data_IF_770027395896
#
_entry.id   IF_770027395896
#
_cell.length_a   1.000
_cell.length_b   1.000
_cell.length_c   1.000
_cell.angle_alpha   90.00
_cell.angle_beta   90.00
_cell.angle_gamma   90.00
#
_symmetry.space_group_name_H-M   'P 1'
#
loop_
_entity.id
_entity.type
_entity.pdbx_description
1 polymer ?
#
# COMPACT_ATOMS: atom_id res chain seq x y z
N UNK A 1 59.77 -33.61 83.38
CA UNK A 1 58.66 -33.35 82.61
C UNK A 1 58.78 -32.72 80.91
N UNK A 2 59.62 -31.21 81.65
CA UNK A 2 60.21 -30.43 80.84
C UNK A 2 61.56 -30.79 79.54
N UNK A 3 61.97 -31.91 79.81
CA UNK A 3 63.14 -32.68 79.59
C UNK A 3 62.34 -33.43 78.14
N UNK A 4 61.48 -34.39 78.75
CA UNK A 4 60.58 -35.05 77.78
C UNK A 4 59.89 -34.38 76.31
N UNK A 5 58.96 -32.78 76.74
CA UNK A 5 58.39 -31.99 76.42
C UNK A 5 59.67 -31.01 75.33
N UNK A 6 60.51 -31.25 75.77
CA UNK A 6 62.08 -30.42 74.59
C UNK A 6 62.60 -31.72 74.19
N UNK A 7 62.83 -33.10 74.27
CA UNK A 7 63.13 -33.98 73.31
C UNK A 7 62.00 -34.56 72.42
N UNK A 8 60.38 -34.27 72.48
CA UNK A 8 59.23 -34.13 71.54
C UNK A 8 59.19 -33.00 70.44
N UNK A 9 59.67 -31.70 71.17
CA UNK A 9 59.53 -30.81 70.59
C UNK A 9 60.86 -30.60 69.56
N UNK A 10 62.34 -31.33 69.55
CA UNK A 10 63.05 -31.48 68.79
C UNK A 10 63.50 -32.40 68.18
N UNK A 11 62.28 -33.37 68.29
CA UNK A 11 62.29 -34.20 67.34
C UNK A 11 61.15 -34.08 66.44
N UNK A 12 60.22 -33.06 66.22
CA UNK A 12 59.24 -33.12 65.63
C UNK A 12 59.72 -32.01 64.75
N UNK A 13 60.56 -31.09 65.22
CA UNK A 13 61.16 -29.94 64.58
C UNK A 13 62.51 -30.93 63.41
N UNK A 14 63.31 -31.84 63.99
CA UNK A 14 64.10 -32.79 63.51
C UNK A 14 63.84 -33.08 61.70
N UNK A 15 62.39 -34.00 62.15
CA UNK A 15 61.29 -34.27 60.84
C UNK A 15 61.35 -33.75 60.32
N UNK A 16 60.39 -32.28 60.69
CA UNK A 16 60.34 -31.39 59.82
C UNK A 16 61.16 -30.38 58.92
N UNK A 17 62.51 -30.91 59.48
CA UNK A 17 63.97 -29.87 58.67
C UNK A 17 64.42 -31.27 57.68
N UNK A 18 64.30 -32.41 58.21
CA UNK A 18 64.63 -34.06 57.28
C UNK A 18 63.54 -33.86 56.11
N UNK A 19 62.56 -33.67 56.48
CA UNK A 19 61.37 -33.45 55.06
C UNK A 19 61.33 -32.49 54.15
N UNK A 20 61.89 -31.30 55.28
CA UNK A 20 62.25 -29.87 53.94
C UNK A 20 63.07 -30.62 53.30
N UNK A 21 64.19 -30.57 53.74
CA UNK A 21 65.61 -30.68 52.28
C UNK A 21 65.46 -31.73 51.47
N UNK A 22 64.98 -32.37 51.72
CA UNK A 22 64.60 -34.03 50.49
C UNK A 22 63.81 -32.63 49.25
N UNK A 23 63.36 -32.09 49.21
CA UNK A 23 62.24 -31.58 48.60
C UNK A 23 62.03 -29.91 48.55
N UNK A 24 63.12 -29.21 49.01
CA UNK A 24 62.93 -27.87 48.83
C UNK A 24 63.02 -27.60 47.39
N UNK A 25 64.11 -27.72 46.81
CA UNK A 25 64.71 -27.53 45.14
C UNK A 25 63.24 -27.49 44.47
N UNK A 26 62.22 -28.45 44.20
CA UNK A 26 61.05 -28.50 43.47
C UNK A 26 60.21 -27.91 43.98
N UNK A 27 59.97 -27.28 45.24
CA UNK A 27 58.89 -26.37 45.88
C UNK A 27 59.35 -24.55 45.55
N UNK A 28 60.44 -24.81 45.53
CA UNK A 28 61.57 -23.49 45.57
C UNK A 28 61.05 -22.81 44.05
N UNK A 29 61.63 -24.05 42.96
CA UNK A 29 61.34 -24.09 41.16
C UNK A 29 59.62 -23.64 41.02
N UNK A 30 58.76 -24.47 41.92
CA UNK A 30 57.22 -24.10 41.56
C UNK A 30 56.88 -23.31 42.16
N UNK A 31 57.77 -22.24 43.04
CA UNK A 31 56.40 -21.67 44.22
C UNK A 31 55.46 -21.10 44.02
N UNK A 32 54.93 -20.61 43.37
CA UNK A 32 53.39 -20.11 42.77
C UNK A 32 52.13 -20.95 42.72
N UNK A 33 53.02 -22.31 42.42
CA UNK A 33 51.90 -23.38 42.78
C UNK A 33 51.28 -23.87 43.51
N UNK A 34 52.54 -23.85 44.63
CA UNK A 34 52.11 -24.59 45.99
C UNK A 34 52.32 -23.74 46.86
N UNK A 35 52.14 -22.29 47.50
CA UNK A 35 52.35 -21.66 47.80
C UNK A 35 50.74 -21.39 48.83
N UNK A 36 50.12 -21.94 48.23
CA UNK A 36 48.64 -21.75 49.06
C UNK A 36 48.48 -23.39 49.48
N UNK A 37 49.42 -24.38 50.11
CA UNK A 37 49.37 -25.92 49.81
C UNK A 37 49.44 -25.40 52.03
N UNK A 38 48.37 -25.98 52.82
CA UNK A 38 48.15 -25.44 54.12
C UNK A 38 50.02 -26.31 55.08
N UNK A 39 50.18 -27.08 54.10
CA UNK A 39 51.50 -27.58 54.50
C UNK A 39 52.87 -26.81 54.72
N UNK A 40 53.32 -26.46 53.69
CA UNK A 40 54.32 -25.47 53.40
C UNK A 40 54.09 -24.12 53.47
N UNK A 41 52.05 -23.46 53.86
CA UNK A 41 52.54 -21.74 53.92
C UNK A 41 52.95 -21.10 55.15
N UNK A 42 53.01 -21.63 56.50
CA UNK A 42 53.90 -21.16 57.49
C UNK A 42 55.24 -20.99 57.65
N UNK A 43 55.69 -21.94 57.14
CA UNK A 43 57.46 -21.98 56.38
C UNK A 43 57.62 -21.49 55.18
N UNK A 44 56.76 -20.34 54.44
CA UNK A 44 57.00 -19.60 53.49
C UNK A 44 57.95 -18.72 53.41
N UNK A 45 58.39 -18.13 54.49
CA UNK A 45 59.14 -17.04 54.67
C UNK A 45 60.93 -17.82 54.95
N UNK A 46 60.69 -18.97 55.13
CA UNK A 46 62.21 -19.78 54.63
C UNK A 46 62.31 -20.21 53.41
N UNK A 47 60.99 -20.11 52.73
CA UNK A 47 61.18 -21.20 51.52
C UNK A 47 61.50 -19.99 50.16
N UNK A 48 61.16 -18.26 50.76
CA UNK A 48 61.92 -17.12 49.66
C UNK A 48 61.88 -16.30 51.12
N UNK A 49 62.74 -15.79 51.15
CA UNK A 49 63.32 -14.70 51.57
C UNK A 49 62.18 -13.47 51.43
N UNK A 50 61.99 -13.23 50.21
CA UNK A 50 60.90 -12.36 49.85
C UNK A 50 59.53 -12.16 50.30
N UNK A 51 59.14 -13.38 50.98
CA UNK A 51 57.53 -13.59 51.16
C UNK A 51 57.53 -13.64 52.86
N UNK A 52 56.92 -12.78 53.26
CA UNK A 52 56.34 -13.66 55.10
C UNK A 52 55.27 -14.29 55.04
N UNK A 53 55.19 -15.41 56.05
CA UNK A 53 54.40 -16.23 55.94
C UNK A 53 52.63 -15.67 56.10
N UNK A 54 52.51 -14.17 56.77
CA UNK A 54 51.41 -13.56 56.85
C UNK A 54 51.03 -13.18 55.84
N UNK A 55 51.96 -12.63 54.98
CA UNK A 55 51.53 -12.04 53.75
C UNK A 55 51.27 -13.24 52.64
N UNK A 56 51.80 -14.39 52.24
CA UNK A 56 51.40 -15.61 51.77
C UNK A 56 49.99 -15.58 52.05
N UNK A 57 49.74 -15.93 53.48
CA UNK A 57 48.40 -16.49 54.08
C UNK A 57 47.31 -14.92 53.61
N UNK A 58 47.50 -13.85 53.54
CA UNK A 58 46.50 -13.31 53.00
C UNK A 58 46.32 -13.29 51.68
N UNK A 59 47.45 -13.36 51.10
CA UNK A 59 47.36 -13.41 49.68
C UNK A 59 46.15 -14.90 49.01
N UNK A 60 46.84 -15.98 49.66
CA UNK A 60 45.83 -17.24 49.19
C UNK A 60 44.31 -17.30 49.63
N UNK A 61 43.96 -16.41 51.00
CA UNK A 61 42.62 -16.39 51.56
C UNK A 61 42.03 -15.34 50.79
N UNK A 62 42.53 -13.94 49.84
CA UNK A 62 41.84 -13.27 48.69
C UNK A 62 41.79 -14.18 48.00
N UNK A 63 42.31 -14.95 46.82
CA UNK A 63 42.39 -15.67 46.09
C UNK A 63 41.23 -16.55 46.04
N UNK A 64 41.45 -17.30 47.65
CA UNK A 64 40.07 -18.69 48.16
C UNK A 64 38.68 -17.79 47.96
N UNK A 65 38.61 -16.42 48.48
CA UNK A 65 37.52 -15.74 48.84
C UNK A 65 37.36 -14.93 47.21
N UNK A 66 38.21 -15.21 46.54
CA UNK A 66 38.10 -14.75 44.72
C UNK A 66 37.35 -16.06 44.19
N UNK A 67 37.98 -17.07 44.23
CA UNK A 67 37.39 -18.50 43.84
C UNK A 67 35.73 -18.57 44.13
N UNK A 68 35.24 -17.85 45.23
CA UNK A 68 34.08 -18.34 45.96
C UNK A 68 33.43 -17.84 45.34
N UNK A 69 33.79 -15.71 45.17
CA UNK A 69 33.08 -15.12 44.39
C UNK A 69 32.63 -15.50 43.36
N UNK A 70 33.56 -15.82 42.35
CA UNK A 70 33.08 -16.33 40.66
C UNK A 70 32.51 -17.58 40.86
N UNK A 71 32.74 -18.38 41.25
CA UNK A 71 31.45 -18.81 41.05
C UNK A 71 30.06 -18.77 42.22
N UNK A 72 29.61 -17.42 42.39
CA UNK A 72 28.44 -17.15 42.50
C UNK A 72 28.08 -16.17 41.50
N UNK A 73 29.24 -15.17 40.99
CA UNK A 73 29.39 -14.35 39.68
C UNK A 73 28.87 -15.35 38.30
N UNK A 74 29.38 -16.26 38.59
CA UNK A 74 28.97 -16.98 37.29
C UNK A 74 27.72 -17.64 37.23
N UNK A 75 27.18 -18.00 38.29
CA UNK A 75 25.69 -18.53 38.36
C UNK A 75 24.96 -17.14 38.42
N UNK A 76 25.08 -16.09 38.67
CA UNK A 76 24.45 -15.03 38.43
C UNK A 76 24.78 -14.58 37.13
N UNK A 77 25.28 -14.44 36.87
CA UNK A 77 25.66 -14.36 34.93
C UNK A 77 24.64 -15.30 34.26
N UNK A 78 25.05 -16.62 34.65
CA UNK A 78 24.05 -17.36 33.59
C UNK A 78 22.59 -17.47 33.90
N UNK A 79 22.14 -16.95 34.94
CA UNK A 79 20.93 -16.38 35.42
C UNK A 79 20.39 -15.18 34.41
N UNK A 80 21.30 -13.98 34.56
CA UNK A 80 21.05 -13.07 33.31
C UNK A 80 21.20 -13.67 31.88
N UNK A 81 22.07 -14.40 31.42
CA UNK A 81 21.71 -15.28 30.51
C UNK A 81 21.04 -16.01 30.05
N UNK A 82 19.65 -16.83 30.91
CA UNK A 82 18.73 -16.73 30.81
C UNK A 82 17.61 -15.61 30.30
N UNK A 83 17.59 -15.05 31.37
CA UNK A 83 16.70 -13.66 31.01
C UNK A 83 16.70 -13.10 29.88
N UNK A 84 17.85 -13.04 29.27
CA UNK A 84 18.62 -12.11 27.98
C UNK A 84 17.88 -12.93 26.61
N UNK A 85 17.85 -14.03 27.06
CA UNK A 85 17.33 -15.13 26.04
C UNK A 85 15.79 -15.09 25.79
N UNK A 86 15.30 -15.38 27.41
CA UNK A 86 13.90 -15.31 27.21
C UNK A 86 13.17 -13.78 26.88
N UNK A 87 14.02 -12.86 27.17
CA UNK A 87 13.50 -11.34 26.47
C UNK A 87 14.10 -11.36 25.10
N UNK A 88 14.73 -12.27 24.50
CA UNK A 88 15.28 -12.23 22.95
C UNK A 88 13.64 -13.27 22.35
N UNK A 89 13.19 -14.22 22.99
CA UNK A 89 12.83 -15.07 22.47
C UNK A 89 11.12 -14.55 22.60
N UNK A 90 10.80 -13.29 23.61
CA UNK A 90 9.83 -12.93 23.33
C UNK A 90 9.78 -11.75 22.58
N UNK A 91 10.69 -10.62 22.05
CA UNK A 91 11.24 -9.80 21.31
C UNK A 91 11.16 -10.30 19.70
N UNK A 92 11.04 -11.52 19.36
CA UNK A 92 11.06 -11.81 17.63
C UNK A 92 9.52 -12.25 17.58
N UNK A 93 8.46 -13.00 18.38
CA UNK A 93 7.35 -12.93 18.11
C UNK A 93 6.81 -11.41 17.61
N UNK A 94 6.90 -10.66 18.64
CA UNK A 94 6.56 -9.40 18.59
C UNK A 94 6.92 -8.54 17.04
N UNK A 95 8.00 -8.55 16.35
CA UNK A 95 8.60 -8.70 15.23
C UNK A 95 8.04 -9.30 14.18
N UNK A 96 7.76 -10.58 14.08
CA UNK A 96 6.67 -11.63 13.31
C UNK A 96 5.25 -10.87 13.55
N UNK A 97 4.41 -10.11 14.17
CA UNK A 97 2.87 -9.64 14.41
C UNK A 97 3.42 -8.45 13.88
N UNK A 98 4.13 -7.60 13.67
CA UNK A 98 4.22 -6.26 12.72
C UNK A 98 4.54 -6.60 11.71
N UNK A 99 5.43 -7.73 11.29
CA UNK A 99 5.23 -7.82 9.67
C UNK A 99 3.84 -8.55 9.25
N UNK A 100 2.83 -9.11 10.15
CA UNK A 100 1.69 -9.90 9.75
C UNK A 100 0.99 -8.61 9.35
N UNK A 101 0.85 -7.34 10.40
CA UNK A 101 -0.08 -6.22 10.21
C UNK A 101 0.65 -5.45 8.98
N UNK A 102 1.84 -5.48 8.63
CA UNK A 102 2.08 -4.77 7.10
C UNK A 102 1.95 -5.49 6.16
N UNK A 103 2.04 -6.95 6.57
CA UNK A 103 1.38 -6.83 4.99
C UNK A 103 -0.15 -7.57 4.51
N UNK A 104 -1.13 -7.33 5.61
CA UNK A 104 -2.40 -7.26 5.74
C UNK A 104 -2.61 -5.48 5.70
N UNK A 105 -2.42 -4.64 6.06
CA UNK A 105 -1.90 -3.40 5.00
C UNK A 105 -1.66 -3.31 4.12
N UNK A 106 -0.53 -3.82 3.41
CA UNK A 106 -0.11 -3.72 1.52
C UNK A 106 -1.53 -4.83 1.28
N UNK A 107 -1.56 -5.41 1.60
CA UNK A 107 -2.97 -6.56 0.79
C UNK A 107 -3.99 -5.63 0.70
N UNK A 108 -4.27 -4.91 2.56
CA UNK A 108 -5.76 -3.96 2.05
C UNK A 108 -5.76 -3.06 0.85
N UNK A 109 -4.59 -2.27 0.90
CA UNK A 109 -4.03 -1.32 -0.20
C UNK A 109 -3.86 -1.65 -1.60
N UNK A 110 -3.85 -2.54 -1.69
CA UNK A 110 -3.50 -3.41 -2.90
C UNK A 110 -4.57 -4.01 -3.65
N UNK A 111 -5.71 -4.61 -3.00
CA UNK A 111 -7.01 -4.82 -2.84
C UNK A 111 -7.79 -3.75 -3.35
N UNK A 112 -7.67 -2.51 -1.99
CA UNK A 112 -8.38 -1.32 -3.09
C UNK A 112 -7.72 -0.65 -4.09
N UNK A 113 -6.78 -0.50 -4.25
CA UNK A 113 -6.28 -0.11 -5.85
C UNK A 113 -6.49 -0.50 -6.86
N UNK A 114 -6.52 -2.12 -6.76
CA UNK A 114 -6.66 -2.88 -8.18
C UNK A 114 -8.40 -2.70 -8.02
N UNK A 115 -9.18 -3.00 -7.13
CA UNK A 115 -10.83 -2.77 -6.95
C UNK A 115 -11.23 -1.33 -7.83
N UNK A 116 -10.33 -0.37 -7.13
CA UNK A 116 -10.91 1.35 -7.80
C UNK A 116 -10.44 1.34 -9.07
N UNK A 117 -9.07 0.79 -9.57
CA UNK A 117 -8.43 0.70 -11.02
C UNK A 117 -9.43 0.31 -11.99
N UNK A 118 -9.97 -0.97 -11.40
CA UNK A 118 -11.06 -2.00 -12.37
C UNK A 118 -12.31 -1.20 -12.36
N UNK A 119 -12.90 -0.66 -11.44
CA UNK A 119 -13.99 0.09 -11.67
C UNK A 119 -13.90 1.31 -12.40
N UNK A 120 -12.77 2.28 -12.32
CA UNK A 120 -12.62 3.24 -13.04
C UNK A 120 -12.38 3.00 -14.82
N UNK A 121 -11.56 1.70 -14.56
CA UNK A 121 -11.82 1.06 -16.50
C UNK A 121 -13.25 0.08 -16.81
N UNK A 122 -13.63 0.28 -16.30
CA UNK A 122 -14.99 -0.60 -16.44
C UNK A 122 -15.90 1.20 -16.58
N UNK A 123 -15.64 1.83 -15.90
CA UNK A 123 -16.79 3.54 -15.94
C UNK A 123 -16.36 4.06 -17.67
N UNK A 124 -14.85 3.87 -18.06
CA UNK A 124 -14.04 3.96 -18.98
C UNK A 124 -14.62 3.78 -20.69
N UNK A 125 -14.94 2.26 -20.20
CA UNK A 125 -15.88 1.95 -21.38
C UNK A 125 -17.35 2.01 -21.54
N UNK A 126 -18.07 2.27 -20.44
CA UNK A 126 -19.93 2.78 -20.29
C UNK A 126 -19.91 4.00 -20.74
N UNK A 127 -18.59 5.08 -20.54
CA UNK A 127 -18.60 6.43 -20.89
C UNK A 127 -18.21 6.51 -22.28
N UNK A 128 -17.60 5.18 -22.77
CA UNK A 128 -17.31 5.35 -24.74
C UNK A 128 -18.62 4.56 -25.35
N UNK A 129 -18.85 4.18 -24.85
CA UNK A 129 -20.58 3.11 -25.16
C UNK A 129 -21.84 4.31 -25.71
N UNK A 130 -21.50 5.22 -24.26
CA UNK A 130 -22.65 6.05 -24.30
C UNK A 130 -22.35 7.33 -25.13
N UNK A 131 -21.09 7.90 -25.44
CA UNK A 131 -20.29 8.52 -26.35
C UNK A 131 -20.68 8.12 -27.86
N UNK A 132 -20.54 6.66 -28.08
CA UNK A 132 -20.88 5.78 -29.70
C UNK A 132 -22.67 6.27 -29.62
N UNK A 133 -23.25 6.21 -28.79
CA UNK A 133 -25.13 6.34 -28.78
C UNK A 133 -25.21 7.77 -29.24
N UNK A 134 -24.67 8.52 -28.24
CA UNK A 134 -24.39 9.95 -28.55
C UNK A 134 -24.64 10.31 -29.90
N UNK A 135 -23.36 9.69 -30.72
CA UNK A 135 -22.76 10.27 -31.77
C UNK A 135 -23.69 9.52 -33.13
N UNK A 136 -24.13 8.42 -33.06
CA UNK A 136 -25.33 7.77 -33.55
C UNK A 136 -26.64 7.86 -33.56
N UNK A 137 -26.84 9.23 -32.80
CA UNK A 137 -28.37 10.27 -32.07
C UNK A 137 -28.34 11.28 -33.10
N UNK A 138 -26.81 11.73 -32.88
CA UNK A 138 -26.48 13.28 -33.29
C UNK A 138 -26.48 12.72 -35.14
N UNK A 139 -26.07 11.42 -35.71
CA UNK A 139 -25.75 11.26 -37.23
C UNK A 139 -27.66 10.88 -37.76
N UNK A 140 -28.16 10.67 -36.76
CA UNK A 140 -29.99 10.32 -37.32
C UNK A 140 -30.51 11.62 -37.44
N UNK A 141 -30.58 11.95 -36.27
CA UNK A 141 -31.22 13.42 -35.99
C UNK A 141 -30.66 14.34 -37.36
N UNK A 142 -29.19 14.72 -37.80
CA UNK A 142 -28.95 14.99 -39.12
C UNK A 142 -29.62 15.06 -40.16
N UNK A 143 -29.35 13.52 -40.69
CA UNK A 143 -30.35 12.40 -41.99
C UNK A 143 -32.02 13.02 -42.08
N UNK A 144 -32.31 12.75 -40.74
CA UNK A 144 -33.74 13.61 -40.54
C UNK A 144 -34.49 14.64 -40.99
N UNK A 145 -33.46 15.65 -40.62
CA UNK A 145 -32.95 16.77 -40.89
C UNK A 145 -33.16 17.27 -42.61
N UNK A 146 -32.37 16.28 -43.10
CA UNK A 146 -32.31 16.70 -44.61
C UNK A 146 -33.52 16.20 -45.37
N UNK A 147 -33.77 14.87 -44.37
CA UNK A 147 -35.19 13.75 -45.31
C UNK A 147 -36.16 14.67 -45.13
N UNK A 148 -36.59 15.75 -43.78
CA UNK A 148 -37.69 16.55 -43.54
C UNK A 148 -37.92 17.91 -44.77
N UNK A 149 -36.59 18.53 -44.78
CA UNK A 149 -36.43 19.06 -45.69
C UNK A 149 -36.76 18.72 -47.54
N UNK A 150 -36.16 18.02 -47.38
CA UNK A 150 -36.66 17.12 -49.06
C UNK A 150 -37.97 16.69 -49.10
N UNK A 151 -38.71 16.46 -48.37
CA UNK A 151 -40.13 15.94 -48.28
C UNK A 151 -41.06 17.48 -48.35
N UNK A 152 -40.62 18.75 -47.86
CA UNK A 152 -41.22 19.58 -47.58
C UNK A 152 -40.93 19.92 -48.90
N UNK A 153 -40.03 20.53 -49.78
CA UNK A 153 -39.44 20.52 -51.01
C UNK A 153 -40.16 19.71 -51.92
N UNK A 154 -40.11 18.64 -52.23
CA UNK A 154 -41.32 18.15 -52.80
C UNK A 154 -42.79 18.79 -52.53
N UNK A 155 -43.90 18.72 -51.55
CA UNK A 155 -44.51 19.09 -51.39
C UNK A 155 -44.51 20.54 -51.99
N UNK A 156 -43.81 21.56 -51.49
CA UNK A 156 -44.09 22.69 -52.19
C UNK A 156 -43.85 23.27 -53.99
N UNK A 157 -43.17 21.76 -53.89
CA UNK A 157 -43.07 21.57 -55.49
C UNK A 157 -44.35 21.03 -56.12
N UNK A 158 -45.46 20.59 -55.01
CA UNK A 158 -46.23 19.93 -56.44
C UNK A 158 -47.57 21.33 -55.97
N UNK A 159 -47.63 22.06 -55.09
CA UNK A 159 -48.27 23.48 -54.86
C UNK A 159 -48.47 24.34 -56.34
N UNK A 160 -47.28 24.32 -55.80
CA UNK A 160 -46.52 25.16 -57.06
C UNK A 160 -46.91 24.81 -58.44
N UNK A 161 -46.80 23.79 -58.86
CA UNK A 161 -47.38 23.13 -60.10
C UNK A 161 -49.05 23.04 -60.29
N UNK A 162 -49.42 22.74 -58.88
CA UNK A 162 -51.19 22.94 -59.52
C UNK A 162 -51.49 24.42 -59.58
N UNK A 163 -51.06 25.25 -58.58
CA UNK A 163 -51.39 26.86 -58.50
C UNK A 163 -51.06 27.11 -60.26
N UNK A 164 -50.10 26.72 -60.73
CA UNK A 164 -49.60 26.95 -62.15
C UNK A 164 -50.69 27.01 -63.26
N UNK A 165 -51.35 25.45 -62.87
CA UNK A 165 -52.00 24.79 -63.77
C UNK A 165 -53.84 25.79 -63.55
N UNK A 166 -53.71 25.98 -63.07
CA UNK A 166 -55.14 26.64 -61.86
C UNK A 166 -55.17 28.24 -62.63
N UNK A 167 -54.11 28.89 -62.59
CA UNK A 167 -53.99 29.85 -63.05
C UNK A 167 -53.59 30.21 -64.53
N UNK A 168 -53.20 29.29 -65.39
CA UNK A 168 -53.42 29.20 -66.61
C UNK A 168 -54.85 28.65 -67.11
N UNK A 169 -55.77 28.01 -66.81
CA UNK A 169 -57.11 28.00 -66.79
C UNK A 169 -58.11 29.13 -66.59
N UNK A 170 -57.57 29.60 -64.91
CA UNK A 170 -58.12 31.42 -64.58
C UNK A 170 -58.14 32.04 -65.75
N UNK A 171 -56.85 32.23 -65.94
CA UNK A 171 -56.10 33.38 -66.80
C UNK A 171 -57.08 33.41 -68.42
N UNK A 172 -56.89 31.99 -69.30
CA UNK A 172 -57.91 31.76 -70.36
C UNK A 172 -59.23 32.24 -70.03
N UNK A 173 -60.43 31.57 -69.08
CA UNK A 173 -61.72 32.17 -68.59
C UNK A 173 -61.54 33.61 -68.38
N UNK A 174 -61.10 34.38 -67.76
CA UNK A 174 -60.58 35.66 -67.97
C UNK A 174 -60.57 36.40 -69.60
N UNK A 175 -59.96 35.65 -69.85
CA UNK A 175 -59.84 36.14 -71.36
C UNK A 175 -61.21 35.94 -72.35
N UNK A 176 -61.42 34.77 -72.70
CA UNK A 176 -63.23 34.26 -72.86
C UNK A 176 -64.23 35.58 -71.96
N UNK A 177 -64.13 35.78 -71.20
CA UNK A 177 -65.39 36.29 -70.71
C UNK A 177 -65.21 37.74 -70.65
N UNK A 178 -64.03 38.38 -71.22
CA UNK A 178 -63.59 39.66 -71.97
C UNK A 178 -64.14 40.08 -72.73
N UNK A 179 -64.07 39.10 -73.68
CA UNK A 179 -64.21 38.67 -75.36
C UNK A 179 -66.00 38.83 -75.26
N UNK A 180 -66.66 38.01 -74.73
CA UNK A 180 -67.97 38.04 -74.25
C UNK A 180 -68.46 39.21 -74.23
N UNK A 181 -68.10 39.95 -73.12
CA UNK A 181 -68.81 41.12 -72.42
C UNK A 181 -68.54 42.41 -73.46
N UNK A 182 -67.55 42.47 -74.49
CA UNK A 182 -67.72 42.68 -75.74
C UNK A 182 -68.54 42.94 -76.63
N UNK A 183 -68.72 41.81 -77.40
CA UNK A 183 -69.85 41.60 -77.93
C UNK A 183 -71.16 41.60 -77.41
N UNK A 184 -71.68 41.27 -75.66
CA UNK A 184 -72.70 41.62 -75.53
C UNK A 184 -73.11 43.33 -75.08
N UNK A 185 -72.40 44.28 -75.53
CA UNK A 185 -72.48 45.68 -75.39
C UNK A 185 -73.28 46.00 -76.56
N UNK A 186 -73.59 45.27 -78.08
CA UNK A 186 -74.12 45.24 -79.06
C UNK A 186 -75.60 45.28 -79.54
N UNK A 187 -76.04 43.96 -78.36
CA UNK A 187 -77.22 43.73 -78.14
C UNK A 187 -77.77 43.41 -76.55
N UNK A 188 -79.55 44.31 -76.16
CA UNK A 188 -79.49 44.76 -74.89
C UNK A 188 -79.77 43.26 -74.38
N UNK A 189 -80.20 42.33 -74.86
CA UNK A 189 -80.16 40.92 -74.71
C UNK A 189 -79.20 40.09 -74.17
N UNK A 190 -78.91 40.31 -74.34
CA UNK A 190 -77.47 38.78 -74.31
C UNK A 190 -76.55 39.62 -73.22
N UNK A 191 -77.04 41.03 -72.83
CA UNK A 191 -75.67 42.24 -71.49
C UNK A 191 -76.44 41.16 -69.86
N UNK A 192 -77.78 41.12 -69.84
CA UNK A 192 -78.05 40.58 -68.93
C UNK A 192 -77.47 39.70 -68.70
N UNK A 193 -77.42 38.27 -69.37
CA UNK A 193 -76.70 36.76 -69.55
C UNK A 193 -75.48 37.17 -69.07
N UNK A 194 -74.87 37.86 -69.85
CA UNK A 194 -73.14 38.14 -69.36
C UNK A 194 -72.98 38.45 -67.94
N UNK A 195 -73.59 39.46 -67.32
CA UNK A 195 -73.32 40.11 -65.87
C UNK A 195 -73.61 38.49 -65.18
N UNK A 196 -74.63 37.86 -65.18
CA UNK A 196 -75.44 37.19 -64.45
C UNK A 196 -74.46 35.72 -64.37
N UNK A 197 -73.31 35.48 -65.46
CA UNK A 197 -72.59 34.38 -65.60
C UNK A 197 -70.96 34.86 -64.84
N UNK A 198 -70.84 36.19 -64.89
CA UNK A 198 -69.64 36.79 -64.73
C UNK A 198 -69.71 36.69 -63.31
N UNK A 199 -71.04 36.98 -62.63
CA UNK A 199 -71.03 36.82 -60.86
C UNK A 199 -71.44 35.38 -60.51
N UNK A 200 -71.31 34.30 -61.25
CA UNK A 200 -71.64 33.12 -60.89
C UNK A 200 -70.00 33.15 -60.72
N UNK A 201 -69.22 32.88 -62.00
CA UNK A 201 -67.88 32.69 -61.74
C UNK A 201 -66.85 33.48 -60.36
N UNK A 202 -67.26 35.33 -60.05
CA UNK A 202 -66.83 34.96 -58.93
C UNK A 202 -67.18 34.54 -57.76
N UNK A 203 -68.41 34.03 -57.34
CA UNK A 203 -68.95 33.33 -56.76
C UNK A 203 -68.15 32.33 -56.38
N UNK A 204 -67.68 31.31 -57.36
CA UNK A 204 -67.21 30.31 -57.18
C UNK A 204 -65.58 30.15 -56.60
N UNK A 205 -65.13 30.63 -56.06
CA UNK A 205 -64.05 31.14 -55.44
C UNK A 205 -63.12 30.71 -56.80
N UNK A 206 -63.23 30.83 -57.53
CA UNK A 206 -62.20 30.89 -58.96
C UNK A 206 -61.64 32.02 -58.70
#
# INVERSE_FOLDING_TARGET
MIVVILATVASLLAIAVVQGLGNWSKIHDEWPKHRCNPMYMPVAGFIRPDVSAADNFVHCSNEFAGSIWGIVVDQINSYFGVLASSLNDLAEPLGAFRTVFSNIRKFMFAFMAQTLTKAANSTGVFVHYLAKIRDVMSRFAGEGYIAAYLAQVLVDFVWSFVTLFISIVKTFVFILLAISFILALFNPVLLVLAIVLASLIAASGF
#
